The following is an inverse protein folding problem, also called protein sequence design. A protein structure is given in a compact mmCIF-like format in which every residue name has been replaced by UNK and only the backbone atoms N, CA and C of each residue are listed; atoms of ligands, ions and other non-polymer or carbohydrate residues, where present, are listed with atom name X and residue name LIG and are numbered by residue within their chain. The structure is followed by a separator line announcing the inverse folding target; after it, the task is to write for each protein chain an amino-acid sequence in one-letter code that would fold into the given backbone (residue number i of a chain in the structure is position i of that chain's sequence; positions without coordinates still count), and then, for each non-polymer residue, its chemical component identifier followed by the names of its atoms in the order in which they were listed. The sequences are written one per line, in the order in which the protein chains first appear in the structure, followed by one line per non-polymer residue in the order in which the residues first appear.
data_IF_499674777497
#
_entry.id   IF_499674777497
#
_cell.length_a   1.000
_cell.length_b   1.000
_cell.length_c   1.000
_cell.angle_alpha   90.00
_cell.angle_beta   90.00
_cell.angle_gamma   90.00
#
_symmetry.space_group_name_H-M   'P 1'
#
loop_
_entity.id
_entity.type
_entity.pdbx_description
1 polymer ?
#
# COMPACT_ATOMS: atom_id res chain seq x y z
N UNK A 1 -24.65 32.13 15.98
CA UNK A 1 -24.24 31.36 14.42
C UNK A 1 -24.96 30.45 14.47
N UNK A 2 -26.55 30.32 13.90
CA UNK A 2 -26.77 29.27 13.95
C UNK A 2 -26.39 28.10 12.28
N UNK A 3 -25.83 27.12 13.23
CA UNK A 3 -25.07 25.99 12.18
C UNK A 3 -26.72 25.30 11.58
N UNK A 4 -26.13 25.48 10.05
CA UNK A 4 -27.45 24.99 9.06
C UNK A 4 -27.22 23.45 9.34
N UNK A 5 -28.18 22.93 9.42
CA UNK A 5 -27.93 20.88 9.50
C UNK A 5 -28.33 20.78 8.06
N UNK A 6 -27.63 20.19 7.55
CA UNK A 6 -27.75 20.08 5.95
C UNK A 6 -28.16 18.85 5.93
N UNK A 7 -28.93 18.54 5.45
CA UNK A 7 -29.65 16.95 5.23
C UNK A 7 -28.65 16.40 4.10
N UNK A 8 -28.30 15.23 4.62
CA UNK A 8 -27.12 14.34 3.63
C UNK A 8 -28.07 13.79 2.58
N UNK A 9 -29.52 13.72 2.63
CA UNK A 9 -30.22 13.21 1.45
C UNK A 9 -30.02 13.77 0.01
N UNK A 10 -29.41 15.23 0.33
CA UNK A 10 -29.42 15.83 -1.54
C UNK A 10 -27.45 16.58 -1.15
N UNK A 11 -27.34 15.78 -0.57
CA UNK A 11 -25.67 16.03 -1.12
C UNK A 11 -24.91 15.24 -2.56
N UNK A 12 -25.01 15.93 -3.42
CA UNK A 12 -24.21 15.81 -4.77
C UNK A 12 -22.87 14.91 -4.13
N UNK A 13 -22.30 14.07 -5.18
CA UNK A 13 -20.90 13.58 -5.16
C UNK A 13 -19.67 14.91 -4.78
N UNK A 14 -19.93 15.77 -5.49
CA UNK A 14 -19.19 16.91 -5.18
C UNK A 14 -19.10 17.90 -4.26
N UNK A 15 -20.04 17.37 -3.09
CA UNK A 15 -20.18 17.89 -1.86
C UNK A 15 -19.72 16.92 -0.83
N UNK A 16 -19.16 16.16 -0.62
CA UNK A 16 -18.82 15.21 -0.12
C UNK A 16 -17.15 15.30 0.00
N UNK A 17 -16.43 15.94 0.86
CA UNK A 17 -15.36 16.11 0.81
C UNK A 17 -14.53 14.41 1.23
N UNK A 18 -13.76 14.64 0.33
CA UNK A 18 -12.74 12.86 -0.34
C UNK A 18 -13.66 11.83 -0.95
N UNK A 19 -14.58 12.43 -1.56
CA UNK A 19 -15.80 10.97 -2.02
C UNK A 19 -14.83 10.83 -3.42
N UNK A 20 -13.75 11.97 -3.61
CA UNK A 20 -13.49 11.73 -5.33
C UNK A 20 -11.53 11.93 -5.01
N UNK A 21 -11.16 11.51 -3.77
CA UNK A 21 -10.04 11.24 -3.02
C UNK A 21 -9.60 9.98 -3.43
N UNK A 22 -10.87 8.94 -4.47
CA UNK A 22 -9.78 7.60 -4.88
C UNK A 22 -8.54 7.88 -5.60
N UNK A 23 -7.10 7.66 -5.34
CA UNK A 23 -6.04 7.35 -5.94
C UNK A 23 -6.31 6.40 -6.78
N UNK A 24 -6.09 7.20 -8.32
CA UNK A 24 -6.60 6.54 -9.79
C UNK A 24 -5.20 5.28 -9.44
N UNK A 25 -4.40 5.07 -8.93
CA UNK A 25 -3.50 4.21 -9.30
C UNK A 25 -3.68 2.66 -9.01
N UNK A 26 -5.08 2.41 -8.00
CA UNK A 26 -5.38 1.11 -7.63
C UNK A 26 -6.11 0.67 -8.80
N UNK A 27 -6.33 1.79 -10.18
CA UNK A 27 -6.99 0.87 -11.28
C UNK A 27 -6.12 1.15 -12.71
N UNK A 28 -5.07 1.40 -12.33
CA UNK A 28 -4.04 1.40 -13.39
C UNK A 28 -3.50 -0.29 -13.87
N UNK A 29 -4.32 -1.13 -14.36
CA UNK A 29 -4.09 -2.27 -15.07
C UNK A 29 -2.82 -1.75 -16.15
N UNK A 30 -1.55 -1.87 -15.71
CA UNK A 30 -0.69 -1.42 -16.18
C UNK A 30 -0.49 -2.20 -17.78
N UNK A 31 -0.70 -1.29 -18.94
CA UNK A 31 -0.77 -1.41 -20.25
C UNK A 31 0.70 -1.23 -20.71
N UNK A 32 1.63 -1.92 -20.69
CA UNK A 32 2.71 -2.25 -20.95
C UNK A 32 2.80 -3.45 -22.22
N UNK A 33 2.71 -2.57 -23.22
CA UNK A 33 2.83 -3.46 -24.47
C UNK A 33 4.40 -3.47 -24.73
N UNK A 34 4.62 -4.41 -25.20
CA UNK A 34 5.72 -5.16 -25.91
C UNK A 34 5.54 -6.46 -25.67
N UNK A 35 5.41 -7.09 -26.46
CA UNK A 35 5.65 -8.67 -27.31
C UNK A 35 5.60 -9.63 -26.52
N UNK A 36 3.82 -10.29 -26.18
CA UNK A 36 4.01 -11.51 -26.98
C UNK A 36 3.02 -12.47 -25.74
N UNK A 37 1.46 -12.78 -26.99
CA UNK A 37 0.75 -13.56 -26.63
C UNK A 37 -0.29 -13.38 -25.51
N UNK A 38 -1.21 -12.53 -25.67
CA UNK A 38 -2.85 -12.72 -25.45
C UNK A 38 -3.21 -14.00 -25.04
N UNK A 39 -2.84 -14.12 -23.85
CA UNK A 39 -4.09 -15.64 -22.94
C UNK A 39 -5.06 -15.01 -22.84
N UNK A 40 -6.14 -15.09 -23.18
CA UNK A 40 -7.00 -14.70 -22.31
C UNK A 40 -7.64 -14.72 -21.21
N UNK A 41 -6.80 -14.19 -20.09
CA UNK A 41 -7.02 -14.15 -18.84
C UNK A 41 -8.06 -13.53 -18.53
N UNK A 42 -9.40 -13.84 -18.94
CA UNK A 42 -10.53 -13.10 -17.95
C UNK A 42 -10.12 -13.41 -16.45
N UNK A 43 -9.94 -12.71 -16.00
CA UNK A 43 -9.86 -12.50 -14.42
C UNK A 43 -11.48 -11.95 -14.35
N UNK A 44 -12.22 -13.50 -13.72
CA UNK A 44 -13.62 -13.65 -13.51
C UNK A 44 -13.33 -13.71 -12.11
N UNK A 45 -13.93 -12.40 -11.48
CA UNK A 45 -13.77 -12.32 -9.73
C UNK A 45 -14.65 -13.42 -9.51
N UNK A 46 -14.37 -14.24 -8.62
CA UNK A 46 -15.15 -15.28 -7.94
C UNK A 46 -15.69 -14.70 -7.09
N UNK A 47 -16.29 -13.75 -7.21
CA UNK A 47 -17.71 -13.39 -5.84
C UNK A 47 -18.69 -14.26 -5.57
N UNK A 48 -18.01 -15.22 -4.64
CA UNK A 48 -19.24 -15.72 -3.48
C UNK A 48 -20.70 -15.28 -3.16
N UNK A 49 -21.70 -15.38 -3.72
CA UNK A 49 -22.83 -14.17 -3.48
C UNK A 49 -23.31 -15.44 -2.29
N UNK A 50 -22.78 -15.01 -0.81
CA UNK A 50 -23.38 -15.69 0.80
C UNK A 50 -24.99 -15.64 0.99
N UNK A 51 -25.76 -14.65 -0.06
CA UNK A 51 -27.22 -14.02 0.25
C UNK A 51 -27.94 -14.59 -0.35
N UNK A 52 -27.80 -16.05 -1.65
CA UNK A 52 -28.93 -16.30 -2.00
C UNK A 52 -30.28 -16.04 -2.34
N UNK A 53 -29.93 -14.56 -2.94
CA UNK A 53 -31.04 -13.75 -3.56
C UNK A 53 -31.17 -13.86 -4.88
N UNK A 54 -29.94 -14.01 -5.33
CA UNK A 54 -29.83 -13.40 -6.88
C UNK A 54 -30.41 -14.18 -8.10
N UNK A 55 -31.20 -13.97 -8.72
CA UNK A 55 -31.48 -14.51 -10.22
C UNK A 55 -31.13 -13.92 -11.14
N UNK A 56 -30.37 -15.26 -11.90
CA UNK A 56 -29.24 -14.22 -13.15
C UNK A 56 -30.10 -13.85 -14.25
N UNK A 57 -30.00 -12.87 -14.63
CA UNK A 57 -30.93 -12.16 -15.30
C UNK A 57 -30.57 -13.12 -16.95
N UNK A 58 -31.73 -13.03 -17.52
CA UNK A 58 -31.52 -14.11 -18.34
C UNK A 58 -31.59 -13.51 -19.74
N UNK A 59 -31.53 -12.01 -20.17
CA UNK A 59 -31.41 -11.17 -21.13
C UNK A 59 -29.76 -10.47 -21.64
N UNK A 60 -29.45 -11.22 -22.64
CA UNK A 60 -27.91 -10.86 -23.16
C UNK A 60 -27.77 -9.21 -23.18
N UNK A 61 -26.54 -8.60 -22.89
CA UNK A 61 -26.49 -7.11 -23.03
C UNK A 61 -26.20 -7.48 -24.22
N UNK A 62 -27.11 -5.60 -24.94
CA UNK A 62 -26.48 -5.10 -26.23
C UNK A 62 -25.51 -4.85 -26.76
N UNK A 63 -25.35 -5.65 -28.17
CA UNK A 63 -23.65 -5.14 -28.56
C UNK A 63 -23.95 -3.48 -28.62
N UNK A 64 -22.10 -3.41 -27.95
CA UNK A 64 -21.71 -1.89 -27.88
C UNK A 64 -20.97 -2.02 -29.13
N UNK A 65 -21.66 -0.88 -30.21
CA UNK A 65 -21.32 -0.14 -31.45
C UNK A 65 -19.68 0.55 -31.00
N UNK A 66 -18.63 0.37 -31.87
CA UNK A 66 -17.70 1.08 -31.56
C UNK A 66 -17.36 2.47 -32.14
N UNK A 67 -17.86 3.70 -31.87
CA UNK A 67 -17.22 4.82 -32.61
C UNK A 67 -16.24 5.10 -32.63
N UNK A 68 -15.51 5.25 -33.88
CA UNK A 68 -13.87 5.82 -33.72
C UNK A 68 -13.78 7.01 -34.04
N UNK A 69 -13.42 7.22 -32.65
CA UNK A 69 -13.21 9.32 -32.64
C UNK A 69 -11.56 9.22 -33.06
N UNK A 70 -11.51 9.70 -34.21
CA UNK A 70 -10.31 10.32 -34.81
C UNK A 70 -9.88 11.60 -33.40
N UNK A 71 -8.77 11.87 -33.43
CA UNK A 71 -7.95 13.07 -32.67
C UNK A 71 -7.91 14.37 -33.47
N UNK A 72 -8.78 15.38 -32.77
CA UNK A 72 -8.14 16.53 -33.43
C UNK A 72 -7.45 17.35 -32.26
N UNK A 73 -6.27 17.69 -32.57
CA UNK A 73 -5.95 19.11 -31.40
C UNK A 73 -6.24 20.16 -31.57
N UNK A 74 -6.82 21.19 -30.50
CA UNK A 74 -6.41 22.80 -30.62
C UNK A 74 -7.49 23.07 -29.37
N UNK A 75 -6.86 23.96 -28.98
CA UNK A 75 -6.74 25.28 -28.23
C UNK A 75 -7.92 25.51 -27.28
N UNK A 76 -8.13 26.17 -25.98
CA UNK A 76 -8.49 26.80 -25.05
C UNK A 76 -9.81 28.19 -26.30
N UNK A 77 -11.23 27.90 -25.45
CA UNK A 77 -12.31 29.22 -25.43
C UNK A 77 -13.10 28.98 -24.12
N UNK A 78 -13.21 30.18 -23.48
CA UNK A 78 -14.58 30.51 -22.16
C UNK A 78 -15.40 30.46 -23.21
N UNK A 79 -16.32 30.12 -22.46
CA UNK A 79 -17.67 31.09 -22.33
C UNK A 79 -18.64 30.22 -20.99
N UNK A 80 -19.32 31.56 -20.33
CA UNK A 80 -20.36 30.94 -19.26
C UNK A 80 -21.75 30.60 -19.52
N UNK A 81 -22.59 30.86 -18.54
CA UNK A 81 -23.96 31.38 -19.03
C UNK A 81 -25.59 30.17 -19.48
N UNK A 82 -26.72 29.96 -18.46
CA UNK A 82 -26.84 30.72 -17.20
C UNK A 82 -28.25 29.98 -17.17
N UNK A 83 -29.12 29.55 -16.35
CA UNK A 83 -30.38 29.33 -15.55
C UNK A 83 -31.26 28.56 -16.94
N UNK A 84 -32.06 27.72 -16.10
CA UNK A 84 -33.14 27.86 -16.19
C UNK A 84 -34.14 27.34 -15.27
N UNK A 85 -34.98 28.03 -14.47
CA UNK A 85 -35.92 27.85 -12.86
C UNK A 85 -36.96 27.05 -13.24
N UNK A 86 -37.42 26.38 -12.31
CA UNK A 86 -38.98 25.99 -11.92
C UNK A 86 -39.45 24.39 -12.25
N UNK A 87 -39.76 24.00 -10.95
CA UNK A 87 -40.96 23.54 -10.21
C UNK A 87 -41.40 23.04 -9.14
N UNK A 88 -42.49 23.34 -8.91
CA UNK A 88 -43.56 23.60 -7.30
C UNK A 88 -44.09 22.06 -7.82
N UNK A 89 -43.74 21.58 -6.12
CA UNK A 89 -44.94 20.31 -6.00
C UNK A 89 -44.51 19.80 -4.62
N UNK A 90 -45.49 20.37 -3.50
CA UNK A 90 -46.33 19.87 -2.38
C UNK A 90 -45.72 19.31 -0.79
N UNK A 91 -46.34 20.17 0.21
CA UNK A 91 -46.51 19.98 1.66
C UNK A 91 -46.66 18.50 2.25
N UNK A 92 -46.21 17.50 2.56
CA UNK A 92 -46.47 16.49 3.65
C UNK A 92 -45.38 16.27 4.76
N UNK A 93 -45.66 16.67 6.26
CA UNK A 93 -45.01 16.71 7.71
C UNK A 93 -44.95 15.39 7.95
N UNK A 94 -44.57 15.18 9.11
CA UNK A 94 -43.65 14.05 9.02
C UNK A 94 -44.29 12.60 10.00
N UNK A 95 -43.77 11.51 9.43
CA UNK A 95 -44.31 10.32 10.72
C UNK A 95 -43.00 9.89 10.97
N UNK A 96 -42.98 10.23 12.25
CA UNK A 96 -41.99 10.21 13.66
C UNK A 96 -41.85 8.38 13.38
N UNK A 97 -40.70 8.10 13.38
CA UNK A 97 -39.96 6.62 13.86
C UNK A 97 -39.02 7.23 14.74
N UNK A 98 -39.06 6.27 15.88
CA UNK A 98 -37.78 6.37 17.35
C UNK A 98 -36.94 5.52 17.22
N UNK A 99 -35.94 6.22 17.02
CA UNK A 99 -34.03 5.77 17.35
C UNK A 99 -34.49 4.35 18.67
N UNK A 100 -33.41 3.67 18.05
CA UNK A 100 -33.29 2.28 18.58
C UNK A 100 -32.17 2.75 19.67
N UNK A 101 -32.69 2.86 20.71
CA UNK A 101 -31.76 2.63 22.06
C UNK A 101 -30.54 1.93 22.08
N UNK A 102 -29.47 2.68 22.92
CA UNK A 102 -27.85 1.62 23.10
C UNK A 102 -28.30 1.18 24.29
N UNK A 103 -28.35 -0.25 24.27
CA UNK A 103 -28.07 -0.76 25.79
C UNK A 103 -26.68 -1.56 25.22
N UNK A 104 -25.62 -0.77 26.46
CA UNK A 104 -24.40 -1.26 26.98
C UNK A 104 -24.88 -2.70 27.12
N UNK A 105 -23.88 -3.70 26.56
CA UNK A 105 -23.94 -4.91 27.41
C UNK A 105 -22.36 -5.04 26.94
N UNK A 106 -21.93 -5.19 28.37
CA UNK A 106 -20.28 -5.25 29.27
C UNK A 106 -20.62 -6.84 29.13
N UNK A 107 -19.96 -7.16 27.91
CA UNK A 107 -19.45 -8.60 28.61
C UNK A 107 -18.24 -9.36 28.00
N UNK A 108 -17.62 -9.30 29.46
CA UNK A 108 -16.39 -10.18 29.66
C UNK A 108 -16.24 -11.50 28.57
N UNK A 109 -15.60 -11.50 27.96
CA UNK A 109 -15.06 -13.08 27.64
C UNK A 109 -13.73 -12.62 27.16
N UNK A 110 -12.93 -12.69 27.77
CA UNK A 110 -11.14 -13.68 27.91
C UNK A 110 -11.17 -14.30 26.83
N UNK A 111 -9.89 -13.50 26.27
CA UNK A 111 -9.55 -13.83 25.04
C UNK A 111 -8.27 -14.63 25.55
N UNK A 112 -7.64 -15.80 25.10
CA UNK A 112 -6.75 -16.63 25.16
C UNK A 112 -6.02 -16.27 23.65
N UNK A 113 -5.42 -15.16 23.21
CA UNK A 113 -4.37 -15.30 21.74
C UNK A 113 -2.91 -15.04 22.55
N UNK A 114 -1.75 -15.57 23.06
CA UNK A 114 -0.60 -16.02 23.29
C UNK A 114 0.41 -14.58 23.10
N UNK A 115 0.33 -13.78 24.38
CA UNK A 115 1.06 -12.89 24.08
C UNK A 115 2.32 -13.62 23.89
N UNK A 116 3.38 -13.42 22.93
CA UNK A 116 4.79 -13.92 22.95
C UNK A 116 5.38 -12.33 23.40
N UNK A 117 5.50 -11.47 24.59
CA UNK A 117 6.33 -10.92 25.24
C UNK A 117 7.59 -11.34 25.75
N UNK A 118 8.53 -12.23 24.75
CA UNK A 118 9.48 -12.42 25.19
C UNK A 118 10.84 -11.33 25.16
N UNK A 119 10.69 -11.20 26.77
CA UNK A 119 11.60 -9.77 27.72
C UNK A 119 13.17 -9.95 26.27
N UNK A 120 12.63 -8.69 25.54
CA UNK A 120 13.99 -8.04 24.69
C UNK A 120 14.63 -7.64 25.25
N UNK A 121 15.44 -7.29 26.78
CA UNK A 121 16.03 -6.75 27.30
C UNK A 121 17.65 -7.29 28.00
N UNK A 122 18.18 -8.50 26.56
CA UNK A 122 19.16 -9.09 26.50
C UNK A 122 19.54 -9.76 25.02
N UNK A 123 18.73 -8.57 24.44
CA UNK A 123 19.32 -8.69 22.91
C UNK A 123 20.92 -8.05 22.95
N UNK A 124 21.90 -8.72 23.09
CA UNK A 124 23.03 -8.00 22.88
C UNK A 124 22.94 -7.64 21.83
N UNK A 125 23.03 -6.37 21.71
CA UNK A 125 23.04 -5.49 20.12
C UNK A 125 24.79 -5.06 19.90
N UNK A 126 25.45 -4.92 18.88
CA UNK A 126 26.07 -4.32 18.42
C UNK A 126 26.00 -2.61 18.58
N UNK A 127 27.06 -2.19 18.81
CA UNK A 127 27.20 -0.81 19.32
C UNK A 127 26.91 -0.17 17.36
N UNK A 128 26.94 1.21 17.47
CA UNK A 128 26.65 1.60 15.80
C UNK A 128 27.28 1.54 14.89
N UNK A 129 28.71 2.06 15.58
CA UNK A 129 30.24 1.51 14.91
C UNK A 129 30.72 1.27 14.29
N UNK A 130 30.41 -0.64 15.49
CA UNK A 130 30.67 -1.57 15.21
C UNK A 130 29.75 -2.32 14.10
N UNK A 131 28.45 -1.73 13.77
CA UNK A 131 27.68 -2.32 12.75
C UNK A 131 28.16 -1.12 11.49
N UNK A 132 28.21 -0.43 11.32
CA UNK A 132 29.12 0.51 10.27
C UNK A 132 30.18 -0.07 9.66
N UNK A 133 31.22 -0.23 10.70
CA UNK A 133 32.44 -1.07 10.23
C UNK A 133 32.27 -2.44 9.38
N UNK A 134 31.12 -3.25 10.45
CA UNK A 134 30.70 -4.50 9.65
C UNK A 134 30.30 -4.15 7.97
N UNK A 135 29.24 -3.38 8.15
CA UNK A 135 28.94 -2.92 6.62
C UNK A 135 29.83 -2.53 5.64
N UNK A 136 30.90 -1.86 6.38
CA UNK A 136 31.67 -1.17 5.74
C UNK A 136 32.85 -2.34 4.96
N UNK A 137 33.49 -3.63 5.68
CA UNK A 137 33.65 -4.80 5.65
C UNK A 137 33.09 -5.46 4.37
N UNK A 138 31.86 -6.22 4.31
CA UNK A 138 30.97 -6.37 3.37
C UNK A 138 30.81 -5.58 2.96
N UNK A 139 31.21 -4.10 2.03
CA UNK A 139 31.42 -3.54 1.17
C UNK A 139 32.70 -3.79 0.21
N UNK A 140 33.66 -4.14 1.27
CA UNK A 140 35.26 -4.47 0.20
C UNK A 140 35.03 -5.85 -0.25
N UNK A 141 34.03 -6.46 0.64
CA UNK A 141 34.53 -8.59 -0.50
C UNK A 141 33.73 -7.62 -1.86
N UNK A 142 34.39 -9.09 -2.73
CA UNK A 142 34.62 -9.01 -4.08
C UNK A 142 32.72 -9.36 -4.44
N UNK A 143 32.54 -8.88 -5.30
CA UNK A 143 31.13 -8.26 -5.74
C UNK A 143 30.48 -9.03 -7.34
N UNK A 144 30.04 -9.59 -7.04
CA UNK A 144 29.36 -10.21 -9.15
C UNK A 144 28.51 -8.97 -9.37
N UNK A 145 28.28 -8.04 -9.21
CA UNK A 145 27.54 -7.29 -9.82
C UNK A 145 29.18 -5.92 -10.32
N UNK A 146 28.37 -5.21 -11.43
CA UNK A 146 29.18 -4.08 -12.18
C UNK A 146 29.61 -3.29 -11.10
N UNK A 147 30.64 -2.88 -11.12
CA UNK A 147 31.41 -1.93 -10.68
C UNK A 147 30.25 -0.21 -10.55
N UNK A 148 29.82 0.12 -11.80
CA UNK A 148 28.83 0.98 -11.71
C UNK A 148 27.08 0.99 -11.36
N UNK A 149 26.64 -0.03 -10.72
CA UNK A 149 25.49 -1.03 -10.17
C UNK A 149 26.06 -0.68 -8.23
N UNK A 150 27.37 -1.59 -8.48
CA UNK A 150 27.85 -1.61 -6.84
C UNK A 150 28.16 -0.52 -6.46
N UNK A 151 28.02 0.78 -7.35
CA UNK A 151 28.49 1.69 -6.55
C UNK A 151 26.80 3.00 -6.12
N UNK A 152 26.32 2.36 -7.15
CA UNK A 152 24.85 3.02 -6.83
C UNK A 152 24.04 2.10 -5.66
N UNK A 153 24.18 1.28 -5.62
CA UNK A 153 24.00 0.69 -4.56
C UNK A 153 24.10 0.90 -3.08
N UNK A 154 25.76 0.68 -3.27
CA UNK A 154 26.40 1.76 -1.85
C UNK A 154 26.23 2.50 -1.40
N UNK A 155 26.35 3.66 -2.53
CA UNK A 155 25.65 5.17 -2.06
C UNK A 155 24.14 4.62 -1.60
N UNK A 156 23.36 4.17 -1.93
CA UNK A 156 22.10 4.50 -1.68
C UNK A 156 21.78 3.53 -0.15
N UNK A 157 22.36 2.72 -0.03
CA UNK A 157 22.98 2.66 1.53
C UNK A 157 23.77 3.23 2.35
N UNK A 158 24.68 3.58 2.12
CA UNK A 158 25.69 4.90 2.72
C UNK A 158 24.41 5.83 3.29
N UNK A 159 24.21 6.99 2.26
CA UNK A 159 22.98 7.68 2.63
C UNK A 159 21.80 7.83 3.47
N UNK A 160 21.61 6.53 4.11
CA UNK A 160 20.76 6.44 4.54
C UNK A 160 20.85 5.39 6.12
N UNK A 161 21.46 4.69 6.21
CA UNK A 161 22.87 3.86 7.26
C UNK A 161 22.56 4.77 8.30
N UNK A 162 23.53 5.68 8.43
CA UNK A 162 23.82 6.97 9.41
C UNK A 162 22.92 7.35 9.91
N UNK A 163 21.62 7.23 9.83
CA UNK A 163 20.09 7.80 10.22
C UNK A 163 19.55 6.48 11.02
N UNK A 164 19.69 5.53 10.15
CA UNK A 164 18.39 4.11 10.65
C UNK A 164 19.36 3.35 11.43
N UNK A 165 20.50 3.75 11.84
CA UNK A 165 21.22 3.25 13.32
C UNK A 165 20.66 3.48 14.40
N UNK A 166 19.80 4.96 13.89
CA UNK A 166 19.63 5.45 15.58
C UNK A 166 18.90 5.26 16.23
N UNK A 167 17.99 3.89 15.14
CA UNK A 167 16.62 3.03 15.98
C UNK A 167 17.19 1.90 16.23
N UNK A 168 16.72 1.59 17.43
CA UNK A 168 17.34 0.39 18.12
C UNK A 168 16.85 -0.76 17.37
N UNK A 169 15.80 -0.80 16.65
CA UNK A 169 15.41 -1.96 15.97
C UNK A 169 16.03 -2.52 14.88
N UNK A 170 16.18 -1.58 14.43
CA UNK A 170 17.46 -1.44 13.10
C UNK A 170 18.54 -2.08 13.63
N UNK A 171 19.17 -1.39 14.97
CA UNK A 171 20.26 -2.10 15.51
C UNK A 171 20.69 -3.77 15.47
N UNK A 172 19.22 -4.01 16.46
CA UNK A 172 19.35 -5.29 16.62
C UNK A 172 18.66 -6.02 15.73
N UNK A 173 18.08 -5.86 14.30
CA UNK A 173 17.87 -6.48 13.44
C UNK A 173 19.32 -6.95 12.06
N UNK A 174 19.50 -5.68 12.29
CA UNK A 174 21.32 -5.88 11.77
C UNK A 174 22.55 -6.92 12.15
N UNK A 175 22.48 -6.42 13.41
CA UNK A 175 22.88 -7.52 14.52
C UNK A 175 22.83 -9.02 14.23
N UNK A 176 21.57 -9.04 14.50
CA UNK A 176 20.41 -10.72 13.91
C UNK A 176 21.12 -11.15 12.63
N UNK A 177 21.02 -10.25 11.39
CA UNK A 177 21.48 -10.29 10.12
C UNK A 177 22.78 -10.69 10.08
N UNK A 178 24.01 -10.10 10.58
CA UNK A 178 25.38 -10.60 10.40
C UNK A 178 25.75 -11.51 11.50
N UNK A 179 25.07 -11.90 12.61
CA UNK A 179 25.35 -13.29 13.58
C UNK A 179 24.73 -14.21 12.31
N UNK A 180 23.49 -14.38 11.49
CA UNK A 180 23.23 -15.25 11.08
C UNK A 180 24.18 -15.57 9.25
N UNK A 181 24.31 -14.29 8.90
CA UNK A 181 25.45 -14.33 7.69
C UNK A 181 26.60 -14.91 7.58
N UNK A 182 27.10 -15.15 8.87
CA UNK A 182 28.38 -16.04 8.76
C UNK A 182 28.29 -17.86 9.23
N UNK A 183 26.40 -17.39 9.32
CA UNK A 183 26.33 -18.97 9.64
C UNK A 183 25.34 -19.82 8.37
N UNK A 184 24.39 -18.97 7.80
CA UNK A 184 23.58 -19.53 6.94
C UNK A 184 22.75 -18.15 6.07
N UNK A 185 23.58 -17.64 5.17
CA UNK A 185 23.54 -16.76 4.25
C UNK A 185 21.69 -16.48 4.14
N UNK A 186 20.51 -17.95 3.56
CA UNK A 186 19.52 -17.92 3.52
C UNK A 186 18.60 -17.58 4.62
N UNK A 187 19.36 -17.80 6.13
CA UNK A 187 18.42 -17.28 7.15
C UNK A 187 18.24 -15.76 7.06
N UNK A 188 19.74 -15.24 6.64
CA UNK A 188 20.02 -14.05 6.81
C UNK A 188 19.21 -13.25 5.92
N UNK A 189 19.21 -13.58 4.53
CA UNK A 189 18.37 -13.02 3.52
C UNK A 189 16.83 -12.85 3.70
N UNK A 190 16.24 -14.22 3.95
CA UNK A 190 15.42 -13.86 4.58
C UNK A 190 14.59 -12.95 6.03
N UNK A 191 15.36 -13.17 6.95
CA UNK A 191 15.32 -11.74 8.13
C UNK A 191 15.19 -10.49 7.60
N UNK A 192 16.05 -10.21 6.37
CA UNK A 192 16.11 -9.17 5.38
C UNK A 192 14.45 -8.70 4.88
N UNK A 193 14.55 -10.29 4.38
CA UNK A 193 12.88 -10.11 3.60
C UNK A 193 11.57 -9.79 4.20
N UNK A 194 11.70 -10.31 5.50
CA UNK A 194 10.57 -10.28 6.55
C UNK A 194 10.95 -8.81 7.22
N UNK A 195 11.76 -8.61 7.32
CA UNK A 195 11.62 -7.26 7.88
C UNK A 195 11.42 -5.95 7.20
N UNK A 196 11.42 -6.07 5.63
CA UNK A 196 10.99 -5.08 4.87
C UNK A 196 9.45 -5.46 4.39
N UNK A 197 8.91 -6.36 4.93
CA UNK A 197 7.57 -6.49 4.99
C UNK A 197 7.02 -6.03 5.79
N UNK A 198 7.48 -5.94 7.22
CA UNK A 198 7.44 -5.49 8.44
C UNK A 198 7.50 -3.82 8.55
N UNK A 199 8.77 -3.02 8.34
CA UNK A 199 8.92 -1.82 8.17
C UNK A 199 9.15 -0.96 6.82
N UNK A 200 8.11 -0.34 6.88
CA UNK A 200 8.43 0.74 5.76
C UNK A 200 9.50 1.88 5.38
N UNK A 201 9.94 2.01 6.72
CA UNK A 201 10.96 3.40 6.73
C UNK A 201 12.44 2.78 6.33
N UNK A 202 12.58 1.38 6.36
CA UNK A 202 13.52 0.79 5.31
C UNK A 202 13.85 0.51 4.30
N UNK A 203 12.56 0.36 3.35
CA UNK A 203 12.22 0.31 1.98
C UNK A 203 13.19 0.65 1.21
N UNK A 204 13.04 2.04 1.38
CA UNK A 204 13.96 3.05 0.24
C UNK A 204 15.61 2.57 0.23
N UNK A 205 16.32 1.95 0.90
CA UNK A 205 17.49 1.07 0.91
C UNK A 205 18.11 -0.25 1.42
N UNK A 206 16.91 -0.65 2.36
CA UNK A 206 17.38 -2.44 2.48
C UNK A 206 17.29 -2.83 0.81
N UNK A 207 16.57 -3.03 -0.01
CA UNK A 207 16.67 -3.64 -1.12
C UNK A 207 18.27 -3.55 -1.77
N UNK A 208 18.94 -2.73 -1.53
CA UNK A 208 19.92 -1.71 -1.94
C UNK A 208 21.00 -2.81 -1.28
N UNK A 209 20.95 -2.91 0.07
CA UNK A 209 21.65 -3.55 0.43
C UNK A 209 21.66 -5.09 0.34
N UNK A 210 20.39 -5.40 0.43
CA UNK A 210 19.98 -6.75 0.10
C UNK A 210 20.24 -7.20 -1.37
N UNK A 211 20.70 -6.70 -2.37
CA UNK A 211 21.02 -6.88 -3.93
C UNK A 211 22.68 -6.64 -3.86
N UNK A 212 23.36 -6.35 -2.59
CA UNK A 212 24.82 -6.13 -2.30
C UNK A 212 25.57 -7.29 -2.12
N UNK A 213 24.56 -7.74 -0.95
CA UNK A 213 24.66 -8.81 0.32
C UNK A 213 24.22 -10.66 -0.79
N UNK A 214 23.13 -10.44 -1.59
CA UNK A 214 23.54 -11.77 -2.51
C UNK A 214 24.30 -11.95 -3.56
N UNK A 215 25.19 -10.59 -3.69
CA UNK A 215 26.21 -10.78 -5.03
C UNK A 215 28.04 -10.75 -4.52
N UNK A 216 27.89 -10.87 -2.73
CA UNK A 216 29.18 -10.67 -2.43
C UNK A 216 29.40 -11.84 -2.12
N UNK A 217 31.02 -12.49 -2.64
CA UNK A 217 31.10 -14.22 -2.67
C UNK A 217 31.29 -14.60 -1.33
N UNK A 218 31.23 -14.14 -0.37
CA UNK A 218 30.87 -14.58 1.16
C UNK A 218 30.34 -14.02 2.22
N UNK A 219 29.63 -14.46 3.19
CA UNK A 219 30.10 -13.42 4.86
C UNK A 219 30.22 -14.93 5.38
#
# INVERSE_FOLDING_TARGET
MTSSVRSFQNCSEADVPGYNDCPSFLFQVNNNNNNKRQSNFKITPKVYDLSGNTKIPTIPPPPLRRINRRSISSRSIISSSSNSEDNLGDDQPPTVIPSPVITETIELATSPTQQRNESLSDVESLSRDELVNKIERLFNQDSKLSEQEFQYYKKKVDSNIHQSLNNDLTKIILTQFFKESNQNQHKAKKLLMDWMVSDMSITNWCPAFLKIVENSTTC
#
